data_IF_641987774930
#
_entry.id   IF_641987774930
#
_cell.length_a   1.000
_cell.length_b   1.000
_cell.length_c   1.000
_cell.angle_alpha   90.00
_cell.angle_beta   90.00
_cell.angle_gamma   90.00
#
_symmetry.space_group_name_H-M   'P 1'
#
loop_
_entity.id
_entity.type
_entity.pdbx_description
1 polymer ?
#
# COMPACT_ATOMS: atom_id res chain seq x y z
N UNK A 1 -39.20 11.80 26.61
CA UNK A 1 -40.11 10.81 24.99
C UNK A 1 -38.94 11.90 24.12
N UNK A 2 -38.52 10.70 23.28
CA UNK A 2 -37.37 10.85 22.16
C UNK A 2 -38.41 11.71 20.78
N UNK A 3 -37.98 12.64 20.19
CA UNK A 3 -38.38 12.97 19.06
C UNK A 3 -38.21 12.65 17.90
N UNK A 4 -38.79 12.08 16.96
CA UNK A 4 -38.24 11.61 15.78
C UNK A 4 -37.48 13.06 14.93
N UNK A 5 -37.13 12.89 14.33
CA UNK A 5 -35.85 14.39 14.15
C UNK A 5 -35.89 14.30 12.61
N UNK A 6 -36.37 13.55 11.45
CA UNK A 6 -36.50 13.26 10.47
C UNK A 6 -35.92 11.83 9.68
N UNK A 7 -36.24 11.56 8.42
CA UNK A 7 -35.81 9.53 7.82
C UNK A 7 -34.45 9.86 7.55
N UNK A 8 -34.42 8.94 7.79
CA UNK A 8 -32.78 8.57 6.94
C UNK A 8 -33.23 7.33 5.83
N UNK A 9 -32.33 7.10 4.79
CA UNK A 9 -32.27 6.35 3.46
C UNK A 9 -31.11 5.40 3.54
N UNK A 10 -31.08 4.35 3.14
CA UNK A 10 -30.35 3.52 3.14
C UNK A 10 -29.54 2.70 1.91
N UNK A 11 -28.70 2.44 1.62
CA UNK A 11 -28.70 1.64 -0.19
C UNK A 11 -29.91 1.13 -0.71
N UNK A 12 -30.28 0.31 -0.35
CA UNK A 12 -31.70 -0.98 -0.49
C UNK A 12 -32.82 -0.05 -0.62
N UNK A 13 -32.67 1.15 0.20
CA UNK A 13 -34.35 1.88 -0.37
C UNK A 13 -34.74 2.75 -1.62
N UNK A 14 -33.25 2.49 -2.62
CA UNK A 14 -33.13 3.73 -3.59
C UNK A 14 -32.55 2.74 -4.67
N UNK A 15 -33.13 3.42 -5.76
CA UNK A 15 -32.39 3.05 -7.50
C UNK A 15 -31.72 4.40 -7.88
N UNK A 16 -30.97 4.27 -8.73
CA UNK A 16 -30.38 4.90 -9.72
C UNK A 16 -31.46 4.87 -11.17
N UNK A 17 -31.74 6.20 -11.21
CA UNK A 17 -32.96 6.39 -12.12
C UNK A 17 -31.99 6.38 -13.57
N UNK A 18 -32.09 5.88 -14.50
CA UNK A 18 -31.59 5.57 -15.85
C UNK A 18 -31.45 7.21 -16.71
N UNK A 19 -30.48 7.55 -17.14
CA UNK A 19 -30.58 8.63 -17.88
C UNK A 19 -29.62 8.29 -19.31
N UNK A 20 -29.82 9.48 -20.50
CA UNK A 20 -29.51 8.89 -21.73
C UNK A 20 -27.66 9.18 -21.29
N UNK A 21 -26.75 8.69 -22.05
CA UNK A 21 -25.73 8.35 -21.70
C UNK A 21 -24.77 8.19 -23.42
N UNK A 22 -23.76 8.89 -23.95
CA UNK A 22 -22.60 9.03 -25.12
C UNK A 22 -21.51 8.13 -24.51
N UNK A 23 -21.26 7.76 -23.31
CA UNK A 23 -20.11 7.14 -23.07
C UNK A 23 -20.65 5.66 -22.50
N UNK A 24 -19.48 4.87 -23.59
CA UNK A 24 -19.72 3.52 -22.77
C UNK A 24 -18.69 3.19 -21.72
N UNK A 25 -19.11 1.90 -21.07
CA UNK A 25 -18.74 1.92 -19.69
C UNK A 25 -16.78 1.47 -19.20
N UNK A 26 -16.14 0.79 -20.90
CA UNK A 26 -14.85 1.17 -20.35
C UNK A 26 -14.30 2.72 -20.75
N UNK A 27 -15.00 3.74 -21.19
CA UNK A 27 -15.08 4.72 -21.32
C UNK A 27 -14.78 5.82 -20.00
N UNK A 28 -15.36 5.56 -19.23
CA UNK A 28 -15.49 6.30 -17.63
C UNK A 28 -14.18 6.23 -17.14
N UNK A 29 -13.98 7.28 -16.11
CA UNK A 29 -12.56 7.33 -15.71
C UNK A 29 -13.08 6.86 -14.01
N UNK A 30 -12.17 6.16 -13.48
CA UNK A 30 -12.47 5.54 -12.01
C UNK A 30 -11.96 6.59 -10.84
N UNK A 31 -11.21 7.32 -11.69
CA UNK A 31 -10.01 8.11 -11.02
C UNK A 31 -10.66 9.79 -9.89
N UNK A 32 -10.34 9.81 -8.59
CA UNK A 32 -10.89 10.12 -7.79
C UNK A 32 -9.70 10.48 -6.75
N UNK A 33 -9.54 11.97 -6.16
CA UNK A 33 -9.52 12.44 -4.93
C UNK A 33 -9.51 11.90 -3.87
N UNK A 34 -8.80 11.18 -2.63
CA UNK A 34 -9.11 10.99 -1.33
C UNK A 34 -8.86 12.24 -0.95
N UNK A 35 -7.99 13.09 -0.90
CA UNK A 35 -7.49 14.10 -0.05
C UNK A 35 -6.93 14.90 -1.25
N UNK A 36 -6.81 16.31 -0.65
CA UNK A 36 -6.45 17.24 -2.24
C UNK A 36 -4.85 16.90 -2.68
N UNK A 37 -3.88 15.82 -1.82
CA UNK A 37 -2.64 15.46 -2.55
C UNK A 37 -2.58 13.68 -2.89
N UNK A 38 -3.70 13.38 -2.34
CA UNK A 38 -4.15 11.55 -2.35
C UNK A 38 -5.09 11.30 -4.30
N UNK A 39 -4.54 11.42 -4.86
CA UNK A 39 -5.13 10.72 -6.21
C UNK A 39 -5.31 9.18 -6.14
N UNK A 40 -6.51 8.72 -6.23
CA UNK A 40 -6.41 7.31 -6.93
C UNK A 40 -6.80 6.89 -8.18
N UNK A 41 -6.64 5.88 -8.66
CA UNK A 41 -6.86 5.47 -9.67
C UNK A 41 -8.82 4.56 -9.80
N UNK A 42 -8.96 3.87 -8.72
CA UNK A 42 -10.03 3.27 -8.61
C UNK A 42 -10.92 3.86 -7.21
N UNK A 43 -11.92 4.32 -6.84
CA UNK A 43 -12.87 4.93 -5.65
C UNK A 43 -12.50 3.47 -4.75
N UNK A 44 -11.70 2.99 -4.54
CA UNK A 44 -11.53 1.66 -3.49
C UNK A 44 -10.92 1.75 -2.71
N UNK A 45 -11.30 1.64 -1.02
CA UNK A 45 -9.97 1.44 0.17
C UNK A 45 -10.16 0.45 0.63
N UNK A 46 -9.33 -0.22 1.34
CA UNK A 46 -9.88 -1.16 2.26
C UNK A 46 -9.90 -1.09 3.74
N UNK A 47 -10.26 -1.74 4.51
CA UNK A 47 -10.82 -1.48 5.75
C UNK A 47 -9.84 -1.47 6.71
N UNK A 48 -9.53 -0.78 7.55
CA UNK A 48 -8.42 -0.23 8.85
C UNK A 48 -8.69 -1.49 9.67
N UNK A 49 -8.91 -3.19 9.24
CA UNK A 49 -9.26 -4.15 10.26
C UNK A 49 -7.99 -4.80 10.28
N UNK A 50 -7.92 -5.73 11.51
CA UNK A 50 -6.77 -6.79 11.47
C UNK A 50 -7.19 -8.22 10.84
N UNK A 51 -8.34 -7.82 10.51
CA UNK A 51 -8.95 -8.98 9.72
C UNK A 51 -8.54 -9.14 7.94
N UNK A 52 -8.58 -7.93 7.72
CA UNK A 52 -8.43 -7.43 6.25
C UNK A 52 -7.24 -6.80 5.62
N UNK A 53 -6.74 -6.00 6.54
CA UNK A 53 -5.54 -5.34 5.42
C UNK A 53 -4.56 -5.19 6.66
N UNK A 54 -3.33 -5.75 6.02
CA UNK A 54 -2.25 -5.76 6.58
C UNK A 54 -1.46 -5.52 5.25
N UNK A 55 0.20 -5.55 5.28
CA UNK A 55 1.26 -5.36 4.13
C UNK A 55 0.47 -6.13 2.67
N UNK A 56 0.34 -7.05 2.92
CA UNK A 56 0.08 -8.08 1.81
C UNK A 56 -1.64 -7.58 1.01
N UNK A 57 -2.79 -7.02 1.66
CA UNK A 57 -4.26 -6.33 1.38
C UNK A 57 -3.26 -5.09 0.60
N UNK A 58 -2.57 -4.18 1.57
CA UNK A 58 -2.33 -2.76 0.85
C UNK A 58 -1.46 -3.31 -0.12
N UNK A 59 -0.45 -3.72 -0.51
CA UNK A 59 0.20 -4.08 -1.82
C UNK A 59 -0.75 -4.46 -3.06
N UNK A 60 -1.62 -5.31 -2.52
CA UNK A 60 -2.64 -5.88 -3.38
C UNK A 60 -3.55 -4.63 -3.98
N UNK A 61 -4.08 -3.96 -3.21
CA UNK A 61 -5.03 -2.86 -3.33
C UNK A 61 -4.33 -1.71 -4.18
N UNK A 62 -3.49 -1.11 -3.91
CA UNK A 62 -2.48 -0.26 -4.39
C UNK A 62 -2.10 -0.62 -5.46
N UNK A 63 -2.07 -2.15 -6.42
CA UNK A 63 -1.33 -2.72 -7.45
C UNK A 63 -2.54 -2.49 -8.41
N UNK A 64 -3.94 -2.41 -7.78
CA UNK A 64 -5.36 -2.54 -8.39
C UNK A 64 -5.59 -0.81 -8.73
N UNK A 65 -4.99 0.10 -8.02
CA UNK A 65 -4.95 1.19 -8.06
C UNK A 65 -5.91 2.22 -6.90
N UNK A 66 -6.27 1.38 -5.59
CA UNK A 66 -6.87 1.48 -4.85
C UNK A 66 -6.01 2.00 -3.38
N UNK A 67 -6.12 2.08 -2.43
CA UNK A 67 -5.58 2.27 -1.50
C UNK A 67 -5.67 1.38 -0.43
N UNK A 68 -4.78 1.07 0.49
CA UNK A 68 -5.18 -0.17 1.67
C UNK A 68 -4.44 0.93 3.21
N UNK A 69 -5.33 1.00 3.90
CA UNK A 69 -5.45 1.03 5.60
C UNK A 69 -4.41 0.04 6.16
N UNK A 70 -3.49 0.12 7.10
CA UNK A 70 -2.92 -0.80 7.51
C UNK A 70 -4.03 -0.81 8.60
N UNK A 71 -4.01 -1.68 9.69
CA UNK A 71 -5.04 -1.66 11.26
C UNK A 71 -4.25 -1.37 12.20
N UNK A 72 -4.44 -1.11 13.47
CA UNK A 72 -3.69 -0.26 14.41
C UNK A 72 -3.72 -1.32 15.95
N UNK A 73 -4.49 -2.68 15.30
CA UNK A 73 -4.17 -3.71 16.69
C UNK A 73 -2.86 -4.42 16.05
N UNK A 74 -1.64 -3.67 16.60
CA UNK A 74 -0.57 -4.20 17.09
C UNK A 74 0.34 -3.32 17.27
N UNK A 75 1.14 -3.30 17.84
CA UNK A 75 2.91 -2.39 18.39
C UNK A 75 3.37 -1.05 16.73
N UNK A 76 3.26 -0.10 17.85
CA UNK A 76 3.46 0.97 16.72
C UNK A 76 4.95 0.72 15.84
N UNK A 77 6.08 -0.14 16.24
CA UNK A 77 6.80 -0.44 15.28
C UNK A 77 6.24 -1.86 14.62
N UNK A 78 5.38 -2.34 14.71
CA UNK A 78 5.45 -3.81 13.60
C UNK A 78 4.15 -2.49 12.78
N UNK A 79 3.47 -2.15 13.56
CA UNK A 79 2.35 -0.97 12.10
C UNK A 79 3.54 -0.33 11.45
N UNK A 80 4.64 0.61 11.95
CA UNK A 80 5.44 1.10 11.04
C UNK A 80 6.65 0.15 10.12
N UNK A 81 6.63 -1.04 10.34
CA UNK A 81 7.08 -2.23 9.68
C UNK A 81 6.23 -2.72 8.45
N UNK A 82 5.11 -2.98 8.64
CA UNK A 82 3.92 -3.40 7.45
C UNK A 82 4.05 -2.18 7.03
N UNK A 83 4.09 -1.06 6.93
CA UNK A 83 4.04 0.59 6.15
C UNK A 83 5.18 0.36 5.57
N UNK A 84 6.60 -0.10 5.75
CA UNK A 84 7.77 -0.24 4.95
C UNK A 84 7.59 -1.73 4.34
N UNK A 85 7.22 -2.23 4.31
CA UNK A 85 6.76 -3.21 3.36
C UNK A 85 6.19 -3.21 2.07
N UNK A 86 5.49 -2.01 2.49
CA UNK A 86 4.08 -1.71 0.95
C UNK A 86 4.70 -0.75 0.55
N UNK A 87 5.68 0.37 0.88
CA UNK A 87 6.36 0.91 0.45
C UNK A 87 7.70 0.73 -0.42
N UNK A 88 8.35 -0.61 0.11
CA UNK A 88 9.12 -1.40 -0.61
C UNK A 88 8.71 -2.16 -2.04
N UNK A 89 7.68 -2.50 -2.28
CA UNK A 89 7.07 -3.91 -2.71
C UNK A 89 7.66 -3.26 -4.42
N UNK A 90 7.27 -2.30 -5.23
CA UNK A 90 7.66 -1.60 -6.35
C UNK A 90 9.06 -1.07 -6.76
N UNK A 91 9.30 -0.26 -5.32
CA UNK A 91 10.61 0.96 -5.96
C UNK A 91 11.18 1.43 -4.64
N UNK A 92 11.35 0.52 -3.77
CA UNK A 92 11.58 0.13 -2.33
C UNK A 92 13.64 0.75 -2.53
N UNK A 93 13.91 0.60 -3.41
CA UNK A 93 15.37 0.66 -3.12
C UNK A 93 16.10 2.16 -3.61
N UNK A 94 15.58 2.56 -4.67
CA UNK A 94 15.62 4.48 -5.06
C UNK A 94 16.03 5.09 -4.11
N UNK A 95 15.58 5.36 -2.91
CA UNK A 95 15.73 6.59 -2.14
C UNK A 95 16.90 6.21 -0.67
N UNK A 96 16.92 5.07 -0.60
CA UNK A 96 17.55 4.71 0.68
C UNK A 96 18.23 3.45 0.29
N UNK A 97 19.29 3.04 -0.40
CA UNK A 97 19.28 1.14 -0.59
C UNK A 97 20.19 0.55 0.54
N UNK A 98 19.74 -0.76 0.91
CA UNK A 98 20.44 -0.84 1.98
C UNK A 98 21.45 -1.83 1.45
N UNK A 99 23.12 -1.42 2.16
CA UNK A 99 24.08 -2.19 1.45
C UNK A 99 25.11 -2.75 2.93
N UNK A 100 25.54 -3.65 2.63
CA UNK A 100 26.37 -4.35 3.75
C UNK A 100 28.23 -4.01 3.18
N UNK A 101 28.94 -3.97 4.14
CA UNK A 101 30.30 -3.45 3.92
C UNK A 101 30.78 -4.99 3.50
N UNK A 102 32.17 -4.66 2.84
CA UNK A 102 32.83 -6.00 2.77
C UNK A 102 33.23 -7.17 3.96
N UNK A 103 32.93 -6.40 5.01
CA UNK A 103 33.30 -6.82 6.19
C UNK A 103 32.36 -7.74 6.48
N UNK A 104 30.79 -7.72 6.63
CA UNK A 104 29.41 -8.34 6.91
C UNK A 104 30.11 -10.51 6.25
N UNK A 105 29.62 -11.10 7.33
CA UNK A 105 29.20 -12.24 6.67
C UNK A 105 28.29 -12.20 5.50
N UNK A 106 28.16 -14.16 4.82
CA UNK A 106 27.22 -14.56 4.26
C UNK A 106 25.62 -14.59 4.65
N UNK A 107 26.17 -15.11 6.23
CA UNK A 107 24.99 -14.79 6.79
C UNK A 107 23.44 -13.80 6.76
N UNK A 108 24.83 -12.62 7.44
CA UNK A 108 23.91 -11.09 7.22
C UNK A 108 23.30 -11.04 5.67
N UNK A 109 24.13 -10.76 5.02
CA UNK A 109 23.66 -10.80 3.28
C UNK A 109 22.15 -11.72 2.94
N UNK A 110 22.02 -13.24 3.53
CA UNK A 110 20.82 -13.90 3.55
C UNK A 110 19.91 -13.73 4.22
N UNK A 111 19.92 -13.03 5.74
CA UNK A 111 18.77 -12.91 6.46
C UNK A 111 18.72 -10.73 6.05
N UNK A 112 19.24 -10.31 5.55
CA UNK A 112 19.25 -9.02 4.67
C UNK A 112 17.32 -9.70 3.62
N UNK A 113 18.40 -10.33 2.61
CA UNK A 113 17.77 -11.10 0.86
C UNK A 113 16.45 -11.31 1.71
N UNK A 114 16.54 -12.25 2.63
CA UNK A 114 15.02 -13.10 3.26
C UNK A 114 13.85 -11.86 3.83
N UNK A 115 14.67 -11.47 5.02
CA UNK A 115 13.55 -9.81 5.59
C UNK A 115 13.11 -9.24 4.12
N UNK A 116 13.56 -8.65 3.43
CA UNK A 116 13.04 -7.82 2.20
C UNK A 116 12.58 -8.19 0.79
N UNK A 117 13.39 -9.62 1.04
CA UNK A 117 12.70 -10.10 0.11
C UNK A 117 13.35 -10.05 -1.65
N UNK A 118 14.42 -9.62 -1.11
CA UNK A 118 15.18 -8.94 -2.58
C UNK A 118 16.59 -10.16 -2.88
N UNK A 119 16.88 -9.95 -4.33
CA UNK A 119 17.44 -10.97 -4.92
C UNK A 119 18.53 -10.35 -4.62
N UNK A 120 19.23 -9.16 -4.45
CA UNK A 120 20.81 -8.95 -4.54
C UNK A 120 20.79 -7.87 -3.54
N UNK A 121 21.96 -7.39 -2.92
CA UNK A 121 22.47 -7.04 -1.92
C UNK A 121 24.02 -5.88 -2.84
N UNK A 122 23.79 -4.85 -2.24
CA UNK A 122 25.13 -3.65 -2.83
C UNK A 122 25.88 -4.01 -1.85
N UNK A 123 26.90 -3.88 -2.36
CA UNK A 123 28.44 -4.25 -1.56
C UNK A 123 29.05 -2.76 -1.12
N UNK A 124 29.11 -1.86 -0.03
CA UNK A 124 29.53 -0.55 -0.01
C UNK A 124 30.78 -0.71 0.95
N UNK A 125 31.63 0.33 0.52
CA UNK A 125 32.77 0.92 1.61
C UNK A 125 32.44 2.44 1.48
N UNK A 126 31.41 2.63 2.66
CA UNK A 126 30.89 4.09 3.12
C UNK A 126 30.24 4.27 2.15
N UNK A 127 30.24 5.85 0.99
CA UNK A 127 29.27 5.45 -0.12
C UNK A 127 29.85 5.32 -1.71
N UNK A 128 30.81 4.54 -1.48
CA UNK A 128 31.35 3.96 -2.41
C UNK A 128 31.06 2.64 -2.86
N UNK A 129 30.43 2.05 -3.48
CA UNK A 129 29.73 1.15 -4.36
C UNK A 129 30.77 0.38 -4.85
N UNK A 130 31.20 -1.05 -4.40
CA UNK A 130 32.54 -2.00 -4.50
C UNK A 130 32.14 -3.14 -4.91
N UNK A 131 30.53 -3.60 -5.08
CA UNK A 131 30.73 -4.91 -5.51
C UNK A 131 28.43 -5.46 -5.62
N UNK A 132 28.27 -6.04 -5.92
CA UNK A 132 27.18 -6.72 -5.61
C UNK A 132 26.71 -8.03 -5.35
N UNK A 133 26.25 -8.50 -4.33
CA UNK A 133 26.18 -10.40 -4.21
C UNK A 133 24.56 -10.55 -4.14
N UNK A 134 24.48 -11.93 -4.60
CA UNK A 134 23.20 -12.40 -5.65
C UNK A 134 23.29 -13.76 -5.46
#
# INVERSE_FOLDING_TARGET
MGAIIGEGITFDDVLLVPAYSEVIPNQVDLSTHLTKSIKLNIPMMSAGMDTVTEHRMAIAMARQGGIGVIHKNMSIESQAEEVDKVKRSENGVITDPFSLSPEHTLQDADELMAKYRISGVPITEGKKLVGIIT
#
